data_IF_694265553433
#
_entry.id   IF_694265553433
#
_cell.length_a   1.000
_cell.length_b   1.000
_cell.length_c   1.000
_cell.angle_alpha   90.00
_cell.angle_beta   90.00
_cell.angle_gamma   90.00
#
_symmetry.space_group_name_H-M   'P 1'
#
loop_
_entity.id
_entity.type
_entity.pdbx_description
1 polymer ?
#
# COMPACT_ATOMS: atom_id res chain seq x y z
N UNK A 1 -6.99 -6.30 16.17
CA UNK A 1 -7.17 -5.79 15.02
C UNK A 1 -8.81 -5.92 14.55
N UNK A 2 -10.21 -5.74 15.48
CA UNK A 2 -11.18 -6.10 14.74
C UNK A 2 -11.55 -4.85 14.37
N UNK A 3 -11.42 -4.28 13.53
CA UNK A 3 -12.00 -2.80 12.87
C UNK A 3 -12.54 -2.64 11.77
N UNK A 4 -12.00 -3.74 10.63
CA UNK A 4 -13.12 -4.43 9.21
C UNK A 4 -12.91 -5.83 9.47
N UNK A 5 -14.21 -5.62 8.48
CA UNK A 5 -14.75 -6.78 8.07
C UNK A 5 -13.80 -7.80 7.38
N UNK A 6 -12.96 -8.76 7.36
CA UNK A 6 -12.27 -9.49 6.22
C UNK A 6 -13.44 -10.18 5.46
N UNK A 7 -13.27 -10.17 4.00
CA UNK A 7 -14.22 -11.10 2.93
C UNK A 7 -13.04 -12.17 2.84
N UNK A 8 -12.17 -12.06 2.02
CA UNK A 8 -11.10 -13.28 2.06
C UNK A 8 -10.06 -12.74 2.31
N UNK A 9 -8.95 -13.90 2.66
CA UNK A 9 -7.57 -13.71 2.88
C UNK A 9 -7.15 -14.73 1.58
N UNK A 10 -5.75 -14.21 0.90
CA UNK A 10 -5.47 -15.12 -0.20
C UNK A 10 -3.82 -14.83 0.26
N UNK A 11 -2.87 -15.97 1.01
CA UNK A 11 -1.40 -16.25 1.01
C UNK A 11 -0.86 -17.29 -0.12
N UNK A 12 0.35 -16.20 -0.58
CA UNK A 12 0.45 -16.38 -1.87
C UNK A 12 2.18 -17.14 -1.31
N UNK A 13 3.20 -18.13 -1.88
CA UNK A 13 4.67 -17.58 -1.88
C UNK A 13 5.29 -17.28 -3.00
N UNK A 14 6.27 -16.30 -2.34
CA UNK A 14 6.94 -15.66 -3.07
C UNK A 14 7.91 -15.98 -4.08
N UNK A 15 7.77 -15.91 -5.38
CA UNK A 15 8.06 -15.94 -6.43
C UNK A 15 9.08 -14.82 -6.96
N UNK A 16 10.32 -15.14 -7.65
CA UNK A 16 11.16 -14.15 -8.33
C UNK A 16 10.39 -13.37 -9.24
N UNK A 17 9.41 -13.21 -9.63
CA UNK A 17 8.96 -12.10 -9.81
C UNK A 17 8.46 -10.70 -8.81
N UNK A 18 7.90 -11.26 -7.66
CA UNK A 18 7.85 -10.40 -6.42
C UNK A 18 8.43 -9.04 -6.52
N UNK A 19 10.19 -9.45 -6.30
CA UNK A 19 11.28 -8.90 -6.28
C UNK A 19 11.62 -8.65 -5.01
N UNK A 20 10.76 -9.29 -3.91
CA UNK A 20 11.03 -9.79 -2.57
C UNK A 20 11.33 -10.85 -2.14
N UNK A 21 12.80 -10.56 -1.85
CA UNK A 21 13.54 -12.41 -1.60
C UNK A 21 13.56 -12.46 -0.42
N UNK A 22 13.57 -11.19 0.45
CA UNK A 22 13.40 -11.64 1.68
C UNK A 22 12.37 -12.17 2.40
N UNK A 23 10.80 -12.00 1.44
CA UNK A 23 9.24 -12.70 2.59
C UNK A 23 9.73 -13.66 1.87
N UNK A 24 8.64 -14.95 2.70
CA UNK A 24 8.31 -16.31 2.64
C UNK A 24 6.98 -16.02 1.63
N UNK A 25 5.87 -15.16 2.30
CA UNK A 25 4.39 -15.09 1.70
C UNK A 25 3.71 -13.82 1.61
N UNK A 26 3.38 -13.37 0.53
CA UNK A 26 2.21 -12.50 -0.10
C UNK A 26 1.25 -12.93 0.81
N UNK A 27 1.10 -11.81 1.31
CA UNK A 27 -0.88 -11.84 2.01
C UNK A 27 -1.23 -10.88 1.65
N UNK A 28 -2.83 -10.93 0.69
CA UNK A 28 -3.77 -9.93 0.72
C UNK A 28 -4.97 -9.87 1.49
N UNK A 29 -5.67 -9.21 2.12
CA UNK A 29 -6.51 -9.47 2.89
C UNK A 29 -7.77 -8.17 1.55
N UNK A 30 -8.72 -9.10 1.49
CA UNK A 30 -10.25 -8.20 0.90
C UNK A 30 -10.65 -8.00 1.37
N UNK A 31 -11.57 -6.42 2.32
CA UNK A 31 -12.00 -6.12 3.80
C UNK A 31 -13.30 -5.34 2.77
N UNK A 32 -14.17 -5.21 3.68
CA UNK A 32 -15.83 -4.36 3.70
C UNK A 32 -15.76 -3.10 4.85
N UNK A 33 -15.85 -2.12 4.24
CA UNK A 33 -15.32 -1.01 5.12
C UNK A 33 -16.19 0.02 4.02
N UNK A 34 -17.00 0.76 4.72
CA UNK A 34 -17.43 2.23 4.64
C UNK A 34 -17.08 3.25 4.05
N UNK A 35 -16.84 3.91 2.73
CA UNK A 35 -16.38 4.81 2.38
C UNK A 35 -16.10 6.09 2.91
N UNK A 36 -16.89 6.33 3.91
CA UNK A 36 -16.87 7.50 4.94
C UNK A 36 -15.38 7.14 5.86
N UNK A 37 -15.67 5.79 6.37
CA UNK A 37 -14.43 5.13 7.19
C UNK A 37 -12.92 4.90 7.00
N UNK A 38 -13.03 5.04 5.23
CA UNK A 38 -12.12 4.14 4.33
C UNK A 38 -10.72 5.07 4.71
N UNK A 39 -10.79 6.87 4.68
CA UNK A 39 -9.62 7.41 4.90
C UNK A 39 -9.16 7.33 6.68
N UNK A 40 -10.21 7.57 7.30
CA UNK A 40 -9.82 7.30 9.07
C UNK A 40 -8.97 5.87 8.80
N UNK A 41 -9.47 4.84 8.25
CA UNK A 41 -8.76 3.60 8.26
C UNK A 41 -6.99 3.57 7.40
N UNK A 42 -6.94 4.40 6.49
CA UNK A 42 -5.62 4.52 6.15
C UNK A 42 -5.19 5.29 6.74
N UNK A 43 -5.58 6.92 7.54
CA UNK A 43 -4.44 7.17 8.56
C UNK A 43 -4.19 6.14 10.03
N UNK A 44 -5.36 5.45 10.14
CA UNK A 44 -5.11 4.29 11.47
C UNK A 44 -3.70 3.59 11.10
N UNK A 45 -3.81 3.08 9.56
CA UNK A 45 -2.68 2.16 9.03
C UNK A 45 -1.35 2.98 8.53
N UNK A 46 -1.41 4.22 8.53
CA UNK A 46 -0.03 4.98 8.46
C UNK A 46 0.50 5.30 9.35
N UNK A 47 -0.12 5.85 10.93
CA UNK A 47 0.80 5.65 12.23
C UNK A 47 1.28 4.24 12.73
N UNK A 48 1.20 3.29 12.24
CA UNK A 48 1.51 1.93 12.38
C UNK A 48 2.61 1.11 11.61
N UNK A 49 2.73 1.06 9.96
CA UNK A 49 3.23 1.22 8.91
C UNK A 49 4.83 1.76 9.30
N UNK A 50 5.09 0.47 9.24
CA UNK A 50 7.04 0.52 9.50
C UNK A 50 7.20 1.17 10.35
N UNK A 51 6.37 0.97 11.74
CA UNK A 51 7.01 1.43 12.95
C UNK A 51 7.50 0.32 14.11
N UNK A 52 7.91 -1.24 13.24
CA UNK A 52 8.94 -2.05 13.79
C UNK A 52 10.19 -2.23 12.74
N UNK A 53 11.86 -2.25 12.88
CA UNK A 53 12.04 -2.86 11.49
C UNK A 53 11.99 -3.87 11.17
N UNK A 54 11.14 -4.36 10.16
CA UNK A 54 11.54 -5.94 9.67
C UNK A 54 12.56 -6.17 9.04
N UNK A 55 13.19 -7.39 9.42
CA UNK A 55 15.04 -7.53 9.22
C UNK A 55 15.78 -6.64 8.10
N UNK A 56 16.49 -6.93 8.48
CA UNK A 56 17.85 -6.59 7.27
C UNK A 56 17.57 -5.58 6.60
N UNK A 57 16.86 -5.33 5.92
CA UNK A 57 16.40 -4.19 4.54
C UNK A 57 16.13 -3.11 5.19
N UNK A 58 16.43 -1.55 5.70
CA UNK A 58 15.95 -0.71 6.40
C UNK A 58 14.85 -0.07 4.95
N UNK A 59 14.34 -0.84 4.51
CA UNK A 59 13.20 -0.53 3.41
C UNK A 59 11.81 0.26 4.26
N UNK A 60 11.65 1.52 3.47
CA UNK A 60 10.49 2.12 3.89
C UNK A 60 9.04 1.81 3.44
N UNK A 61 8.49 0.91 4.43
CA UNK A 61 6.76 0.29 3.80
C UNK A 61 6.05 1.20 2.99
N UNK A 62 5.57 0.81 2.14
CA UNK A 62 3.82 1.47 1.86
C UNK A 62 3.00 0.16 2.36
N UNK A 63 1.76 0.75 2.09
CA UNK A 63 0.65 0.05 1.76
C UNK A 63 -0.36 0.58 1.06
N UNK A 64 -1.47 -0.37 0.25
CA UNK A 64 -1.72 0.53 -0.45
C UNK A 64 -3.42 -0.34 -0.27
N UNK A 65 -4.63 0.20 -0.80
CA UNK A 65 -5.96 -0.27 -1.03
C UNK A 65 -6.81 0.52 -2.09
N UNK A 66 -7.83 0.05 -2.95
CA UNK A 66 -7.90 1.10 -3.30
C UNK A 66 -9.52 0.47 -3.99
N UNK A 67 -10.90 1.19 -4.54
CA UNK A 67 -12.12 0.48 -5.17
C UNK A 67 -11.95 0.92 -6.62
N UNK A 68 -12.72 1.26 -7.00
CA UNK A 68 -13.01 1.56 -8.59
C UNK A 68 -12.67 2.97 -8.73
N UNK A 69 -12.56 3.49 -8.33
CA UNK A 69 -12.24 5.37 -8.14
C UNK A 69 -11.30 6.08 -7.27
N UNK A 70 -11.27 5.41 -6.47
CA UNK A 70 -10.45 5.78 -5.19
C UNK A 70 -9.22 4.81 -4.80
N UNK A 71 -8.01 5.23 -4.47
CA UNK A 71 -6.87 4.55 -4.94
C UNK A 71 -6.05 5.11 -3.26
N UNK A 72 -5.89 4.66 -2.03
CA UNK A 72 -5.40 4.89 -0.56
C UNK A 72 -3.84 4.06 -0.97
N UNK A 73 -2.88 5.47 -0.89
CA UNK A 73 -1.02 4.67 -0.52
C UNK A 73 -1.10 5.59 0.49
N UNK A 74 -0.08 4.19 0.98
CA UNK A 74 -0.26 4.57 2.65
C UNK A 74 1.01 4.68 2.65
N UNK A 75 2.15 5.62 3.30
CA UNK A 75 3.46 5.21 3.78
C UNK A 75 3.36 5.99 5.76
N UNK A 76 4.49 5.37 6.24
CA UNK A 76 4.55 5.81 7.53
C UNK A 76 4.13 7.56 7.74
N UNK A 77 3.08 8.11 8.36
CA UNK A 77 2.60 9.01 8.90
C UNK A 77 2.34 10.13 7.41
N UNK A 78 1.75 9.63 6.07
CA UNK A 78 1.46 10.03 5.30
C UNK A 78 0.85 9.26 4.23
N UNK A 79 -0.09 9.73 3.75
CA UNK A 79 -1.32 8.90 3.16
C UNK A 79 -2.01 10.14 2.06
N UNK A 80 -1.70 9.49 0.82
CA UNK A 80 -2.32 9.92 -0.27
C UNK A 80 -3.38 9.27 -0.54
N UNK A 81 -4.51 10.09 -1.02
CA UNK A 81 -5.79 9.81 -1.59
C UNK A 81 -5.74 10.32 -2.94
N UNK A 82 -5.42 9.00 -4.18
CA UNK A 82 -5.76 9.09 -5.42
C UNK A 82 -7.22 9.07 -6.20
N UNK A 83 -7.29 9.85 -6.74
CA UNK A 83 -8.47 9.46 -7.99
C UNK A 83 -7.77 8.73 -8.87
N UNK A 84 -8.40 7.72 -9.35
CA UNK A 84 -7.48 6.85 -10.39
C UNK A 84 -7.85 7.03 -11.79
N UNK A 85 -8.05 7.85 -12.21
CA UNK A 85 -7.96 8.89 -13.27
C UNK A 85 -6.69 10.16 -13.70
N UNK A 86 -6.26 10.31 -11.92
CA UNK A 86 -4.95 11.12 -12.12
C UNK A 86 -4.33 10.78 -12.45
N UNK A 87 -3.24 10.82 -13.32
CA UNK A 87 -1.84 10.35 -13.25
C UNK A 87 -0.96 11.44 -12.54
N UNK A 88 -1.35 12.88 -12.43
CA UNK A 88 -0.86 13.35 -11.62
C UNK A 88 -0.69 13.21 -10.11
N UNK A 89 -1.58 13.12 -9.66
CA UNK A 89 -1.42 11.92 -7.93
C UNK A 89 -1.04 11.11 -7.95
N UNK A 90 -0.84 9.97 -9.19
CA UNK A 90 -0.36 8.94 -8.81
C UNK A 90 1.72 9.26 -8.64
N UNK A 91 1.90 10.44 -9.63
CA UNK A 91 2.86 10.83 -10.09
C UNK A 91 3.72 11.07 -8.87
N UNK A 92 2.95 12.42 -8.21
CA UNK A 92 3.33 12.68 -6.76
C UNK A 92 3.17 12.12 -6.10
N UNK A 93 2.47 10.30 -5.51
CA UNK A 93 2.46 9.32 -4.31
C UNK A 93 4.21 8.62 -4.67
N UNK A 94 3.98 8.25 -6.14
CA UNK A 94 5.64 7.76 -6.64
C UNK A 94 6.71 8.64 -6.41
N UNK A 95 6.69 10.10 -6.96
CA UNK A 95 8.06 10.67 -6.34
C UNK A 95 7.84 10.67 -5.16
N UNK A 96 7.38 10.86 -4.34
CA UNK A 96 7.74 10.51 -2.47
C UNK A 96 8.11 9.41 -2.13
N UNK A 97 7.59 8.04 -2.68
CA UNK A 97 8.05 6.74 -2.09
C UNK A 97 9.47 6.80 -3.00
N UNK A 98 9.65 7.07 -3.87
CA UNK A 98 11.16 7.37 -4.25
C UNK A 98 12.01 7.98 -3.56
N UNK A 99 11.96 9.23 -3.47
CA UNK A 99 12.37 9.89 -2.05
C UNK A 99 12.41 9.67 -0.95
N UNK A 100 11.68 8.31 -0.37
CA UNK A 100 12.05 7.54 0.41
C UNK A 100 12.95 6.09 0.42
N UNK A 101 13.69 6.04 -0.89
CA UNK A 101 14.39 4.95 -1.21
C UNK A 101 13.89 3.90 -1.51
N UNK A 102 12.60 3.46 -1.81
CA UNK A 102 12.00 2.81 -2.42
C UNK A 102 11.75 2.62 -3.91
N UNK A 103 12.53 1.17 -4.54
CA UNK A 103 12.82 0.95 -5.51
C UNK A 103 11.47 1.48 -6.46
N UNK A 104 12.15 1.71 -8.05
CA UNK A 104 11.01 2.80 -8.62
C UNK A 104 10.03 1.37 -9.17
N UNK A 105 10.15 0.38 -9.03
CA UNK A 105 9.50 -0.57 -9.80
C UNK A 105 8.74 -1.11 -8.41
N UNK A 106 8.68 -0.99 -7.48
CA UNK A 106 7.63 -0.78 -6.13
C UNK A 106 6.61 0.03 -6.12
N UNK A 107 7.03 1.24 -7.02
CA UNK A 107 6.17 2.25 -6.78
C UNK A 107 5.54 3.26 -8.27
N UNK A 108 5.74 2.10 -9.24
CA UNK A 108 5.07 1.80 -10.63
C UNK A 108 3.61 1.89 -10.33
N UNK A 109 2.81 2.76 -10.09
CA UNK A 109 1.48 2.84 -10.27
C UNK A 109 0.71 2.76 -11.34
N UNK A 110 1.70 3.27 -12.28
CA UNK A 110 0.51 3.12 -13.89
C UNK A 110 0.15 2.20 -14.28
N UNK A 111 0.32 0.92 -13.98
CA UNK A 111 -0.08 -0.29 -14.10
C UNK A 111 -1.67 -0.34 -13.58
N UNK A 112 -2.08 0.71 -12.88
CA UNK A 112 -3.17 0.22 -11.69
C UNK A 112 -3.92 1.58 -12.26
N UNK A 113 -4.19 2.50 -13.42
CA UNK A 113 -4.60 3.23 -14.20
C UNK A 113 -5.28 2.45 -14.97
N UNK A 114 -7.03 2.61 -14.50
CA UNK A 114 -8.23 2.06 -15.57
C UNK A 114 -8.09 2.32 -16.90
#
# INVERSE_FOLDING_TARGET
MKKVKVLATRVEKVTAKHQTPWLQHWTLHTIEVLEDKAKRIAQEISKVIGSKPCSSTAGYWYADFKNETRHYIIFRNKVFHIDRKSKEQYETARQYGLSLGIPEYQVDFHRFLL
#
